data_IF_411995959677
#
_entry.id   IF_411995959677
#
_cell.length_a   1.000
_cell.length_b   1.000
_cell.length_c   1.000
_cell.angle_alpha   90.00
_cell.angle_beta   90.00
_cell.angle_gamma   90.00
#
_symmetry.space_group_name_H-M   'P 1'
#
loop_
_entity.id
_entity.type
_entity.pdbx_description
1 polymer ?
#
# COMPACT_ATOMS: atom_id res chain seq x y z
N UNK A 1 17.62 1.53 -10.21
CA UNK A 1 17.57 1.20 -8.92
C UNK A 1 16.86 -0.35 -9.20
N UNK A 2 17.36 -1.54 -9.21
CA UNK A 2 16.62 -2.63 -9.53
C UNK A 2 16.72 -3.07 -7.51
N UNK A 3 15.06 -4.01 -7.78
CA UNK A 3 14.42 -4.22 -6.02
C UNK A 3 14.31 -5.92 -6.88
N UNK A 4 15.16 -6.49 -5.42
CA UNK A 4 14.84 -7.71 -5.86
C UNK A 4 13.62 -8.50 -4.94
N UNK A 5 12.61 -9.04 -5.57
CA UNK A 5 11.69 -9.25 -4.64
C UNK A 5 12.45 -10.63 -3.55
N UNK A 6 11.43 -10.28 -2.25
CA UNK A 6 12.52 -11.28 -1.52
C UNK A 6 11.03 -11.54 -0.29
N UNK A 7 10.90 -12.73 -0.35
CA UNK A 7 10.11 -13.63 0.57
C UNK A 7 9.76 -13.70 1.82
N UNK A 8 11.28 -13.49 2.34
CA UNK A 8 11.18 -13.74 3.63
C UNK A 8 11.10 -12.74 3.89
N UNK A 9 11.65 -11.39 3.69
CA UNK A 9 11.71 -9.86 4.05
C UNK A 9 10.28 -9.82 4.49
N UNK A 10 9.25 -9.86 3.06
CA UNK A 10 7.61 -9.78 3.07
C UNK A 10 7.58 -10.36 4.60
N UNK A 11 7.27 -11.60 4.69
CA UNK A 11 7.48 -12.46 5.86
C UNK A 11 7.27 -11.81 7.37
N UNK A 12 8.79 -11.05 7.43
CA UNK A 12 8.90 -10.46 8.45
C UNK A 12 7.97 -9.32 8.55
N UNK A 13 7.43 -8.36 7.79
CA UNK A 13 6.39 -7.27 7.87
C UNK A 13 5.34 -8.01 8.45
N UNK A 14 4.44 -8.74 7.49
CA UNK A 14 3.70 -9.80 7.80
C UNK A 14 3.61 -10.10 9.71
N UNK A 15 4.69 -10.52 10.29
CA UNK A 15 4.84 -10.73 11.91
C UNK A 15 4.48 -9.98 11.98
N UNK A 16 5.59 -8.35 12.07
CA UNK A 16 5.58 -6.83 12.67
C UNK A 16 4.24 -6.06 12.12
N UNK A 17 3.27 -6.75 11.61
CA UNK A 17 1.48 -6.62 11.48
C UNK A 17 0.66 -7.11 12.09
N UNK A 18 1.19 -8.62 12.74
CA UNK A 18 0.52 -8.90 13.40
C UNK A 18 1.05 -9.14 14.65
N UNK A 19 1.78 -8.51 15.07
CA UNK A 19 2.44 -8.40 16.74
C UNK A 19 1.77 -6.52 16.93
N UNK A 20 1.14 -6.15 15.70
CA UNK A 20 0.38 -4.49 16.12
C UNK A 20 2.02 -3.53 16.07
N UNK A 21 3.30 -4.41 15.96
CA UNK A 21 4.06 -3.49 15.78
C UNK A 21 4.18 -2.47 14.64
N UNK A 22 3.33 -2.81 13.88
CA UNK A 22 3.51 -2.19 12.06
C UNK A 22 2.14 -2.14 12.02
N UNK A 23 1.69 -0.78 11.36
CA UNK A 23 0.12 -0.61 10.85
C UNK A 23 0.33 -0.18 9.74
N UNK A 24 -0.54 -0.68 8.47
CA UNK A 24 -0.41 -0.27 7.14
C UNK A 24 -1.73 0.87 7.08
N UNK A 25 -1.36 1.76 7.03
CA UNK A 25 -2.28 2.97 6.90
C UNK A 25 -2.84 3.26 5.57
N UNK A 26 -4.40 3.55 5.70
CA UNK A 26 -4.92 3.21 4.33
C UNK A 26 -5.81 4.20 4.08
N UNK A 27 -5.23 4.66 3.26
CA UNK A 27 -5.45 6.66 2.99
C UNK A 27 -7.27 6.78 2.53
N UNK A 28 -7.29 5.75 1.32
CA UNK A 28 -8.24 5.74 0.60
C UNK A 28 -8.95 4.41 0.33
N UNK A 29 -10.06 4.07 -0.13
CA UNK A 29 -10.44 2.83 -1.14
C UNK A 29 -11.13 3.26 -2.17
N UNK A 30 -10.99 2.64 -3.32
CA UNK A 30 -11.37 2.85 -4.64
C UNK A 30 -11.80 1.93 -5.41
N UNK A 31 -12.85 2.07 -5.97
CA UNK A 31 -13.06 0.90 -6.81
C UNK A 31 -12.07 0.14 -7.94
N UNK A 32 -12.09 -0.31 -8.67
CA UNK A 32 -10.87 -1.07 -9.46
C UNK A 32 -11.10 -0.51 -11.12
N UNK A 33 -12.47 0.45 -11.00
CA UNK A 33 -12.96 1.07 -12.54
C UNK A 33 -12.61 2.34 -12.20
N UNK A 34 -11.72 2.94 -10.60
CA UNK A 34 -11.22 4.19 -10.54
C UNK A 34 -9.99 4.21 -10.31
N UNK A 35 -9.21 3.36 -10.71
CA UNK A 35 -7.77 2.94 -10.69
C UNK A 35 -7.15 4.44 -11.11
N UNK A 36 -7.55 5.03 -12.24
CA UNK A 36 -7.01 5.94 -13.00
C UNK A 36 -6.78 7.55 -11.84
N UNK A 37 -8.61 7.73 -10.95
CA UNK A 37 -8.48 8.70 -10.47
C UNK A 37 -7.47 8.44 -9.31
N UNK A 38 -7.51 7.23 -8.82
CA UNK A 38 -6.62 6.76 -7.26
C UNK A 38 -4.79 7.34 -8.03
N UNK A 39 -4.53 6.80 -8.92
CA UNK A 39 -3.44 7.22 -9.50
C UNK A 39 -3.29 8.76 -9.53
N UNK A 40 -4.09 9.40 -10.04
CA UNK A 40 -3.95 10.84 -10.24
C UNK A 40 -3.88 11.38 -8.82
N UNK A 41 -4.22 11.22 -7.99
CA UNK A 41 -3.99 11.54 -6.42
C UNK A 41 -2.68 11.25 -6.12
N UNK A 42 -2.15 9.86 -6.29
CA UNK A 42 -1.57 9.52 -5.95
C UNK A 42 0.08 10.56 -6.39
N UNK A 43 -0.18 10.73 -7.53
CA UNK A 43 0.75 11.58 -8.35
C UNK A 43 1.09 12.77 -7.44
N UNK A 44 -0.24 13.69 -7.17
CA UNK A 44 -0.07 14.40 -6.70
C UNK A 44 0.61 14.80 -5.06
N UNK A 45 1.22 13.57 -4.76
CA UNK A 45 2.16 13.87 -3.59
C UNK A 45 1.64 14.09 -2.17
N UNK A 46 0.49 14.32 -2.08
CA UNK A 46 -0.44 14.65 -0.90
C UNK A 46 -1.16 13.48 -0.06
N UNK A 47 -0.65 12.10 -0.79
CA UNK A 47 -1.98 11.01 -0.29
C UNK A 47 -0.87 10.47 1.00
N UNK A 48 -1.06 11.09 2.47
CA UNK A 48 -0.59 10.03 3.56
C UNK A 48 -0.98 8.42 3.70
N UNK A 49 -0.56 7.34 3.60
CA UNK A 49 -0.55 6.52 3.41
C UNK A 49 -0.66 5.24 2.50
N UNK A 50 -1.71 4.37 2.16
CA UNK A 50 -1.93 3.76 0.93
C UNK A 50 -3.26 3.58 0.42
N UNK A 51 -3.62 4.33 -0.67
CA UNK A 51 -4.35 3.71 -1.80
C UNK A 51 -4.38 2.43 -1.57
N UNK A 52 -6.10 1.95 -1.57
CA UNK A 52 -6.22 0.69 -1.76
C UNK A 52 -7.25 0.29 -3.24
N UNK A 53 -7.02 -0.35 -4.17
CA UNK A 53 -8.35 -0.77 -4.94
C UNK A 53 -8.89 -2.09 -4.42
N UNK A 54 -10.62 -1.99 -4.34
CA UNK A 54 -11.13 -3.18 -3.99
C UNK A 54 -11.69 -3.64 -5.46
N UNK A 55 -11.83 -4.57 -5.85
CA UNK A 55 -12.54 -5.71 -6.58
C UNK A 55 -13.74 -4.91 -7.12
#
# INVERSE_FOLDING_TARGET
VFVRPDSLQLQGLVTLVQQGQLMVHVSQRYALAEAAAAHAEQQGGHVRGKPVLMP
#
